data_IF_530305406393
#
_entry.id   IF_530305406393
#
_cell.length_a   1.000
_cell.length_b   1.000
_cell.length_c   1.000
_cell.angle_alpha   90.00
_cell.angle_beta   90.00
_cell.angle_gamma   90.00
#
_symmetry.space_group_name_H-M   'P 1'
#
loop_
_entity.id
_entity.type
_entity.pdbx_description
1 polymer ?
#
# COMPACT_ATOMS: atom_id res chain seq x y z
N UNK A 1 56.88 -26.47 27.49
CA UNK A 1 55.88 -27.08 27.80
C UNK A 1 55.03 -25.39 28.08
N UNK A 2 55.36 -24.37 28.04
CA UNK A 2 54.42 -22.81 28.02
C UNK A 2 54.21 -22.69 27.12
N UNK A 3 54.89 -23.33 25.73
CA UNK A 3 54.38 -22.89 24.13
C UNK A 3 53.26 -23.39 23.57
N UNK A 4 52.86 -24.73 24.28
CA UNK A 4 51.76 -25.69 23.59
C UNK A 4 50.61 -24.87 24.49
N UNK A 5 50.45 -24.18 25.87
CA UNK A 5 49.61 -23.75 26.44
C UNK A 5 48.80 -22.55 25.61
N UNK A 6 49.83 -20.93 24.76
CA UNK A 6 49.70 -20.50 24.28
C UNK A 6 48.81 -20.53 23.18
N UNK A 7 49.39 -22.08 22.24
CA UNK A 7 48.79 -22.42 20.97
C UNK A 7 47.19 -22.56 20.75
N UNK A 8 46.93 -23.55 22.28
CA UNK A 8 45.43 -23.86 22.17
C UNK A 8 44.70 -22.61 22.82
N UNK A 9 45.27 -21.57 23.70
CA UNK A 9 44.11 -20.76 24.38
C UNK A 9 43.59 -19.47 22.49
N UNK A 10 44.93 -18.90 21.80
CA UNK A 10 44.27 -18.28 20.64
C UNK A 10 43.34 -18.70 19.73
N UNK A 11 43.02 -19.90 19.51
CA UNK A 11 41.79 -20.29 18.61
C UNK A 11 40.63 -20.12 19.83
N UNK A 12 40.33 -20.38 20.95
CA UNK A 12 39.54 -19.90 21.76
C UNK A 12 38.85 -18.42 21.98
N UNK A 13 40.12 -17.50 21.82
CA UNK A 13 39.89 -16.33 21.98
C UNK A 13 39.26 -15.95 20.53
N UNK A 14 38.90 -16.25 19.81
CA UNK A 14 38.89 -15.57 18.19
C UNK A 14 37.40 -15.81 18.16
N UNK A 15 36.54 -16.61 18.95
CA UNK A 15 35.34 -17.06 18.60
C UNK A 15 34.14 -16.41 19.43
N UNK A 16 34.54 -15.56 20.37
CA UNK A 16 33.64 -14.72 21.01
C UNK A 16 33.26 -13.40 20.53
N UNK A 17 33.80 -12.75 18.90
CA UNK A 17 33.17 -11.13 18.45
C UNK A 17 32.35 -12.02 17.36
N UNK A 18 31.29 -12.57 17.33
CA UNK A 18 29.90 -12.50 16.86
C UNK A 18 29.26 -11.01 17.52
N UNK A 19 29.73 -9.64 17.35
CA UNK A 19 28.62 -8.89 17.01
C UNK A 19 27.54 -9.00 16.51
N UNK A 20 26.30 -9.29 16.98
CA UNK A 20 25.31 -9.37 16.37
C UNK A 20 24.46 -7.79 16.15
N UNK A 21 25.24 -7.47 14.70
CA UNK A 21 24.84 -5.49 14.22
C UNK A 21 23.42 -5.98 14.35
N UNK A 22 22.41 -5.42 15.18
CA UNK A 22 21.18 -5.45 15.09
C UNK A 22 20.94 -4.21 14.02
N UNK A 23 20.67 -5.14 13.34
CA UNK A 23 19.97 -4.32 12.08
C UNK A 23 19.09 -2.38 12.72
N UNK A 24 19.57 -1.66 12.85
CA UNK A 24 18.83 -0.54 13.11
C UNK A 24 17.16 0.13 12.12
N UNK A 25 17.03 -0.76 11.04
CA UNK A 25 16.31 -0.70 10.18
C UNK A 25 14.87 -1.19 10.23
N UNK A 26 13.86 -0.37 10.24
CA UNK A 26 12.40 -0.98 10.02
C UNK A 26 12.28 -1.96 8.63
N UNK A 27 11.41 -2.88 9.15
CA UNK A 27 11.11 -3.56 8.36
C UNK A 27 9.81 -4.00 7.65
N UNK A 28 9.74 -3.81 6.55
CA UNK A 28 8.67 -4.18 5.91
C UNK A 28 7.86 -5.39 5.29
N UNK A 29 6.29 -5.61 5.76
CA UNK A 29 5.71 -7.19 5.00
C UNK A 29 4.62 -6.41 4.56
N UNK A 30 4.41 -6.95 2.92
CA UNK A 30 2.90 -7.08 2.73
C UNK A 30 2.24 -8.40 3.03
N UNK A 31 0.68 -8.03 2.67
CA UNK A 31 -0.04 -9.34 2.81
C UNK A 31 -1.89 -8.74 2.22
N UNK A 32 -2.20 -9.34 1.12
CA UNK A 32 -3.33 -9.69 0.53
C UNK A 32 -4.68 -10.29 1.18
N UNK A 33 -5.60 -9.01 1.80
CA UNK A 33 -6.38 -10.09 2.28
C UNK A 33 -8.29 -9.91 1.04
N UNK A 34 -8.68 -10.87 0.45
CA UNK A 34 -9.91 -10.09 0.06
C UNK A 34 -11.04 -10.18 1.18
N UNK A 35 -11.35 -9.30 0.22
CA UNK A 35 -12.90 -8.87 1.39
C UNK A 35 -13.96 -9.08 0.59
N UNK A 36 -14.49 -8.50 -0.43
CA UNK A 36 -15.76 -9.45 -1.04
C UNK A 36 -15.79 -9.15 -2.71
N UNK A 37 -15.87 -9.90 -3.47
CA UNK A 37 -16.44 -9.64 -4.74
C UNK A 37 -14.83 -9.68 -5.32
N UNK A 38 -14.43 -8.43 -6.12
CA UNK A 38 -12.87 -8.50 -6.77
C UNK A 38 -12.87 -7.18 -5.77
N UNK A 39 -13.09 -6.95 -4.44
CA UNK A 39 -12.77 -6.10 -3.55
C UNK A 39 -11.18 -6.54 -2.78
N UNK A 40 -10.16 -6.53 -2.72
CA UNK A 40 -9.11 -6.72 -1.97
C UNK A 40 -8.70 -5.57 -1.17
N UNK A 41 -8.27 -5.82 -0.07
CA UNK A 41 -6.97 -4.85 1.16
C UNK A 41 -5.68 -5.84 0.91
N UNK A 42 -4.73 -4.50 0.30
CA UNK A 42 -3.30 -4.46 0.91
C UNK A 42 -3.38 -4.00 2.20
N UNK A 43 -2.33 -5.07 3.02
CA UNK A 43 -2.03 -4.75 4.45
C UNK A 43 -0.37 -4.68 4.13
N UNK A 44 0.41 -3.53 4.75
CA UNK A 44 1.43 -3.20 4.91
C UNK A 44 1.75 -3.38 6.54
N UNK A 45 2.93 -4.44 7.23
CA UNK A 45 3.09 -3.94 8.56
C UNK A 45 4.51 -3.85 8.57
N UNK A 46 4.91 -2.58 9.21
CA UNK A 46 6.45 -2.07 9.88
C UNK A 46 6.81 -3.23 10.54
N UNK A 47 7.93 -3.52 11.23
CA UNK A 47 8.13 -3.91 12.07
C UNK A 47 9.35 -3.07 12.75
N UNK A 48 9.68 -2.47 14.11
CA UNK A 48 10.38 -1.20 14.25
C UNK A 48 10.98 -1.90 15.46
N UNK A 49 12.85 -2.25 15.54
CA UNK A 49 13.28 -2.75 16.14
C UNK A 49 13.32 -1.06 17.81
N UNK A 50 13.22 -1.56 19.11
CA UNK A 50 13.66 -1.52 19.64
C UNK A 50 14.87 -0.54 20.34
N UNK A 51 15.19 0.64 20.69
CA UNK A 51 14.57 1.54 21.39
C UNK A 51 13.70 2.09 20.22
N UNK A 52 13.44 2.16 19.35
CA UNK A 52 13.28 2.97 18.03
C UNK A 52 11.59 3.04 18.27
N UNK A 53 10.94 4.20 17.43
CA UNK A 53 10.09 4.64 17.62
C UNK A 53 9.53 5.12 16.19
N UNK A 54 8.48 5.23 14.96
CA UNK A 54 8.42 5.35 14.13
C UNK A 54 7.38 6.66 13.82
N UNK A 55 7.52 7.68 13.43
CA UNK A 55 6.74 8.59 13.37
C UNK A 55 5.07 8.22 12.50
N UNK A 56 3.55 8.30 12.91
CA UNK A 56 2.46 8.15 12.26
C UNK A 56 2.66 9.00 10.60
N UNK A 57 1.07 8.71 10.30
CA UNK A 57 1.10 9.85 8.70
C UNK A 57 0.78 10.86 8.83
N UNK A 58 1.23 11.51 9.62
CA UNK A 58 1.24 12.95 10.47
C UNK A 58 -0.67 13.99 9.80
N UNK A 59 -0.54 14.73 9.29
CA UNK A 59 0.78 15.24 8.56
C UNK A 59 1.64 16.75 9.89
N UNK A 60 2.88 16.80 9.83
CA UNK A 60 3.68 17.41 10.79
C UNK A 60 4.00 19.03 10.14
N UNK A 61 3.22 20.16 9.89
CA UNK A 61 3.66 20.84 9.19
C UNK A 61 5.13 21.46 10.20
N UNK A 62 6.25 21.81 9.75
CA UNK A 62 7.51 22.11 10.57
C UNK A 62 7.92 21.00 11.53
N UNK A 63 7.43 19.79 11.72
CA UNK A 63 8.09 18.66 12.61
C UNK A 63 8.80 17.69 11.91
N UNK A 64 8.64 16.70 12.61
CA UNK A 64 9.16 15.14 12.30
C UNK A 64 8.95 14.59 10.72
N UNK A 65 9.67 14.12 9.82
CA UNK A 65 8.95 13.65 8.13
C UNK A 65 8.05 12.58 8.95
N UNK A 66 6.80 12.71 8.46
CA UNK A 66 6.14 11.47 8.79
C UNK A 66 6.23 9.95 7.74
N UNK A 67 5.38 9.09 8.47
CA UNK A 67 5.37 7.98 7.86
C UNK A 67 4.69 8.65 6.12
N UNK A 68 4.90 8.29 4.83
CA UNK A 68 4.30 8.45 3.97
C UNK A 68 4.11 6.91 3.12
N UNK A 69 3.02 7.10 2.56
CA UNK A 69 2.95 5.60 1.78
C UNK A 69 2.24 5.93 0.35
N UNK A 70 3.05 5.47 -0.73
CA UNK A 70 2.06 6.10 -1.96
C UNK A 70 2.16 4.87 -2.75
N UNK A 71 0.83 4.05 -2.73
CA UNK A 71 -0.02 3.31 -3.70
C UNK A 71 0.63 3.07 -5.57
N UNK A 72 1.11 2.69 -6.28
CA UNK A 72 1.00 2.96 -7.31
C UNK A 72 0.45 1.35 -8.28
N UNK A 73 -0.96 1.92 -8.63
CA UNK A 73 -1.53 0.49 -9.31
C UNK A 73 -1.02 -0.12 -10.37
N UNK A 74 -0.99 -1.61 -11.10
CA UNK A 74 -0.29 -1.59 -12.29
C UNK A 74 -1.97 -1.65 -12.78
N UNK A 75 -1.92 -2.36 -14.17
CA UNK A 75 -2.77 -2.88 -14.99
C UNK A 75 -4.02 -3.60 -14.47
N UNK A 76 -5.62 -2.88 -14.90
CA UNK A 76 -6.17 -3.83 -14.01
C UNK A 76 -6.95 -3.83 -12.55
N UNK A 77 -6.49 -3.06 -12.03
CA UNK A 77 -6.34 -2.58 -10.83
C UNK A 77 -6.04 -1.24 -9.99
N UNK A 78 -7.78 -0.68 -9.31
CA UNK A 78 -8.25 0.58 -9.00
C UNK A 78 -7.64 0.82 -7.50
N UNK A 79 -7.30 1.81 -7.34
CA UNK A 79 -7.39 2.26 -5.39
C UNK A 79 -8.70 2.56 -5.25
N UNK A 80 -9.08 2.24 -4.22
CA UNK A 80 -10.47 2.68 -3.47
C UNK A 80 -10.02 3.18 -1.89
N UNK A 81 -10.11 4.81 -2.10
CA UNK A 81 -9.69 5.37 -1.27
C UNK A 81 -8.51 6.02 -0.88
N UNK A 82 -7.90 6.22 0.46
CA UNK A 82 -6.63 6.78 0.91
C UNK A 82 -6.25 5.70 1.64
N UNK A 83 -5.04 5.84 2.02
CA UNK A 83 -4.26 4.79 2.66
C UNK A 83 -4.79 5.15 4.05
N UNK A 84 -5.44 3.98 4.61
CA UNK A 84 -6.07 3.76 6.04
C UNK A 84 -4.93 3.45 7.54
N UNK A 85 -4.51 4.02 8.72
CA UNK A 85 -3.75 3.56 9.22
C UNK A 85 -4.32 2.64 10.54
N UNK A 86 -4.36 1.26 10.10
CA UNK A 86 -4.82 0.67 10.95
C UNK A 86 -4.08 0.58 12.71
N UNK A 87 -2.98 0.45 12.69
CA UNK A 87 -2.76 1.07 13.96
C UNK A 87 -3.09 2.28 14.81
N UNK A 88 -3.27 2.39 16.34
CA UNK A 88 -3.34 3.40 16.89
C UNK A 88 -1.78 4.24 17.28
N UNK A 89 -1.87 4.98 16.70
CA UNK A 89 -0.01 5.50 17.18
C UNK A 89 -0.70 6.12 18.64
N UNK A 90 0.67 6.32 19.31
CA UNK A 90 0.95 6.93 20.76
C UNK A 90 0.85 8.27 20.58
N UNK A 91 0.61 8.81 21.10
CA UNK A 91 0.09 10.66 20.91
C UNK A 91 1.25 11.04 22.29
N UNK A 92 1.62 11.55 22.06
CA UNK A 92 2.68 12.84 23.37
C UNK A 92 3.29 14.43 22.14
N UNK A 93 2.90 14.76 23.30
CA UNK A 93 3.97 16.51 23.02
C UNK A 93 5.44 16.40 22.89
N UNK A 94 5.89 16.66 21.80
CA UNK A 94 7.26 16.32 21.43
C UNK A 94 7.70 17.67 21.89
N UNK A 95 9.15 18.20 22.21
CA UNK A 95 9.74 19.41 23.20
C UNK A 95 10.97 20.13 21.80
N UNK A 96 10.59 19.01 20.91
CA UNK A 96 12.13 19.99 20.03
C UNK A 96 10.87 20.16 18.75
N UNK A 97 9.56 19.57 18.37
CA UNK A 97 9.45 20.35 17.48
C UNK A 97 7.62 21.13 17.90
N UNK A 98 7.59 20.88 19.08
CA UNK A 98 6.84 21.91 19.61
C UNK A 98 5.65 21.62 19.59
N UNK A 99 4.87 20.25 19.31
CA UNK A 99 3.78 20.41 18.68
C UNK A 99 3.67 18.79 18.89
N UNK A 100 1.75 18.42 19.04
CA UNK A 100 2.04 16.82 19.60
C UNK A 100 2.00 15.82 17.86
N UNK A 101 2.53 14.95 18.36
CA UNK A 101 3.03 13.92 17.35
C UNK A 101 2.28 12.83 18.10
N UNK A 102 2.44 11.90 17.03
CA UNK A 102 1.83 10.32 17.10
C UNK A 102 3.42 9.50 16.15
N UNK A 103 3.44 8.76 17.58
CA UNK A 103 4.50 7.34 17.14
C UNK A 103 4.25 5.94 17.35
N UNK A 104 4.83 5.03 16.68
CA UNK A 104 4.46 3.66 16.75
C UNK A 104 5.45 2.76 17.14
N UNK A 105 6.01 1.83 18.03
CA UNK A 105 7.06 1.42 18.81
C UNK A 105 6.34 -0.53 18.44
N UNK A 106 7.52 -0.80 18.13
CA UNK A 106 7.25 -2.40 17.38
C UNK A 106 7.12 -3.04 16.30
N UNK A 107 5.28 -2.50 16.36
CA UNK A 107 4.88 -2.86 14.98
C UNK A 107 3.97 -1.86 14.94
N UNK A 108 3.77 -1.17 13.42
CA UNK A 108 2.50 -0.23 12.75
C UNK A 108 1.84 -1.44 11.03
N UNK A 109 0.86 -1.10 11.48
CA UNK A 109 0.01 -1.44 9.90
C UNK A 109 -0.87 -0.25 9.53
N UNK A 110 -0.63 -0.32 7.92
CA UNK A 110 -1.26 0.26 7.52
C UNK A 110 -2.42 -0.45 6.38
N UNK A 111 -2.79 0.11 5.69
CA UNK A 111 -4.24 -0.35 4.46
C UNK A 111 -4.29 -0.09 3.31
N UNK A 112 -4.70 -0.19 1.87
CA UNK A 112 -4.77 0.39 0.78
C UNK A 112 -6.32 -0.68 0.66
N UNK A 113 -7.15 -0.53 0.35
CA UNK A 113 -8.24 -0.94 -0.24
C UNK A 113 -8.48 -0.87 -1.98
N UNK A 114 -8.21 -2.23 -3.00
CA UNK A 114 -8.29 -1.85 -3.86
C UNK A 114 -9.23 -2.45 -4.72
N UNK A 115 -9.31 -2.11 -5.96
CA UNK A 115 -10.41 -3.55 -7.01
C UNK A 115 -9.38 -4.02 -7.80
N UNK A 116 -9.77 -5.46 -8.25
CA UNK A 116 -8.71 -6.23 -9.19
C UNK A 116 -10.06 -6.49 -10.13
N UNK A 117 -9.83 -6.42 -11.43
CA UNK A 117 -10.43 -6.60 -12.24
C UNK A 117 -9.75 -7.49 -13.51
N UNK A 118 -8.60 -7.83 -13.59
CA UNK A 118 -7.49 -8.27 -14.11
C UNK A 118 -7.33 -9.78 -13.02
N UNK A 119 -7.47 -11.03 -14.13
CA UNK A 119 -6.97 -12.35 -12.97
C UNK A 119 -5.91 -12.35 -12.06
N UNK A 120 -5.07 -11.70 -12.91
CA UNK A 120 -3.49 -11.25 -11.87
C UNK A 120 -3.08 -9.51 -12.38
N UNK A 121 -2.17 -9.45 -11.20
CA UNK A 121 -1.68 -7.83 -11.39
C UNK A 121 -0.71 -7.36 -10.05
N UNK A 122 -0.23 -6.46 -10.25
CA UNK A 122 1.09 -5.87 -9.24
C UNK A 122 0.37 -4.96 -9.27
N UNK A 123 0.88 -3.96 -7.48
CA UNK A 123 0.88 -2.64 -7.08
C UNK A 123 2.11 -2.84 -6.33
N UNK A 124 2.69 -1.29 -6.85
CA UNK A 124 3.96 -1.09 -5.80
C UNK A 124 3.36 -0.09 -4.54
N UNK A 125 4.00 -0.27 -3.69
CA UNK A 125 3.87 0.38 -2.23
C UNK A 125 5.76 1.09 -2.07
N UNK A 126 5.54 2.25 -2.18
CA UNK A 126 6.34 3.41 -1.85
C UNK A 126 6.71 3.72 -0.90
N UNK A 127 7.26 3.59 0.10
CA UNK A 127 7.77 4.03 1.73
C UNK A 127 8.25 4.84 1.56
N UNK A 128 7.97 5.53 2.72
CA UNK A 128 9.23 6.60 3.42
C UNK A 128 8.77 7.04 5.20
N UNK A 129 9.97 6.90 6.00
CA UNK A 129 9.44 6.76 7.04
C UNK A 129 10.96 7.57 8.01
N UNK A 130 10.69 8.07 9.15
CA UNK A 130 12.00 8.19 10.25
C UNK A 130 11.72 7.33 11.37
N UNK A 131 12.82 7.15 11.78
CA UNK A 131 12.55 6.87 13.51
C UNK A 131 13.57 7.56 14.32
N UNK A 132 12.82 7.59 15.40
CA UNK A 132 13.69 8.12 16.73
C UNK A 132 13.56 7.26 17.63
N UNK A 133 14.82 7.36 18.93
CA UNK A 133 14.74 7.43 20.16
C UNK A 133 14.47 8.44 20.77
N UNK A 134 14.98 8.21 22.06
CA UNK A 134 15.01 9.27 23.43
C UNK A 134 16.14 10.41 22.79
N UNK A 135 17.12 10.29 21.90
CA UNK A 135 18.40 11.07 22.38
C UNK A 135 18.52 11.19 20.98
N UNK A 136 18.42 10.87 19.34
CA UNK A 136 18.57 10.84 18.27
C UNK A 136 17.67 10.44 17.42
N UNK A 137 17.64 10.99 16.26
CA UNK A 137 16.69 10.38 15.19
C UNK A 137 17.92 10.32 13.88
N UNK A 138 17.49 9.19 13.00
CA UNK A 138 18.15 8.29 12.18
C UNK A 138 17.53 9.27 10.99
N UNK A 139 18.59 9.09 9.75
CA UNK A 139 17.90 10.04 8.84
C UNK A 139 16.67 9.26 8.20
N UNK A 140 15.45 10.07 7.30
CA UNK A 140 14.39 9.27 6.57
C UNK A 140 14.98 7.92 6.01
N UNK A 141 14.45 7.12 5.94
CA UNK A 141 14.51 5.80 4.83
C UNK A 141 13.45 5.76 3.90
N UNK A 142 13.86 4.88 3.12
CA UNK A 142 12.75 4.45 1.95
C UNK A 142 12.64 2.70 1.94
N UNK A 143 11.55 2.46 1.23
CA UNK A 143 11.75 1.55 0.50
C UNK A 143 10.42 1.09 -0.62
N UNK A 144 10.59 -0.11 -1.51
CA UNK A 144 9.47 -0.03 -2.29
C UNK A 144 8.98 -1.75 -2.22
N UNK A 145 7.57 -1.95 -1.88
CA UNK A 145 7.38 -2.81 -2.32
C UNK A 145 6.33 -3.67 -3.41
N UNK A 146 6.38 -4.73 -4.39
CA UNK A 146 5.63 -5.13 -4.65
C UNK A 146 4.84 -5.82 -4.31
N UNK A 147 3.22 -5.48 -4.72
CA UNK A 147 2.59 -6.92 -3.95
C UNK A 147 1.93 -7.32 -5.43
N UNK A 148 2.09 -9.00 -5.22
CA UNK A 148 1.18 -9.12 -6.80
C UNK A 148 -0.45 -9.65 -5.79
N UNK A 149 -1.61 -9.27 -6.90
CA UNK A 149 -2.92 -9.69 -6.49
C UNK A 149 -2.97 -11.00 -7.68
N UNK A 150 -4.02 -11.88 -7.27
CA UNK A 150 -4.52 -12.58 -7.80
C UNK A 150 -6.22 -12.87 -7.62
N UNK A 151 -6.74 -13.12 -8.61
CA UNK A 151 -8.09 -12.96 -8.63
C UNK A 151 -8.80 -14.15 -7.99
N UNK A 152 -9.78 -14.22 -6.87
CA UNK A 152 -10.12 -15.86 -6.46
C UNK A 152 -11.28 -16.34 -7.45
N UNK A 153 -11.15 -17.90 -7.49
CA UNK A 153 -12.25 -18.19 -8.37
C UNK A 153 -13.35 -18.23 -7.61
N UNK A 154 -14.43 -17.27 -9.03
CA UNK A 154 -15.86 -16.66 -8.37
C UNK A 154 -15.70 -14.69 -7.92
N UNK A 155 -14.63 -14.73 -7.86
CA UNK A 155 -14.57 -13.13 -7.77
C UNK A 155 -14.59 -12.25 -9.23
N UNK A 156 -14.47 -13.46 -10.63
CA UNK A 156 -14.01 -13.20 -11.93
C UNK A 156 -16.03 -11.81 -12.03
N UNK A 157 -15.45 -10.61 -12.55
CA UNK A 157 -16.26 -9.84 -13.65
C UNK A 157 -16.62 -10.86 -14.74
N UNK A 158 -18.16 -11.17 -14.80
CA UNK A 158 -18.41 -11.58 -15.86
C UNK A 158 -18.17 -10.60 -17.18
N UNK A 159 -17.10 -10.84 -17.68
CA UNK A 159 -16.45 -10.13 -18.85
C UNK A 159 -17.80 -10.27 -19.80
N UNK A 160 -18.84 -8.88 -19.61
CA UNK A 160 -19.95 -8.77 -20.92
C UNK A 160 -19.29 -8.47 -22.33
N UNK A 161 -18.46 -9.76 -22.88
CA UNK A 161 -18.17 -9.87 -24.10
C UNK A 161 -19.26 -10.03 -25.05
N UNK A 162 -20.71 -9.13 -25.16
CA UNK A 162 -21.47 -9.22 -26.17
C UNK A 162 -20.87 -9.18 -27.13
N UNK A 163 -20.55 -10.34 -27.81
CA UNK A 163 -20.74 -10.76 -28.96
C UNK A 163 -21.82 -10.61 -29.88
N UNK A 164 -21.73 -9.49 -30.68
CA UNK A 164 -22.47 -9.57 -31.74
C UNK A 164 -22.63 -10.18 -32.61
N UNK A 165 -23.40 -11.29 -32.89
CA UNK A 165 -23.84 -12.50 -33.92
C UNK A 165 -24.60 -11.08 -35.17
N UNK A 166 -24.10 -11.33 -36.06
CA UNK A 166 -24.37 -10.70 -37.47
C UNK A 166 -25.45 -11.64 -37.77
N UNK A 167 -26.83 -11.66 -37.63
CA UNK A 167 -27.90 -12.97 -38.73
C UNK A 167 -28.28 -11.87 -39.02
N UNK A 168 -28.18 -11.84 -40.34
CA UNK A 168 -28.52 -11.78 -41.82
C UNK A 168 -29.98 -12.68 -41.92
N UNK A 169 -30.91 -11.79 -42.30
CA UNK A 169 -31.89 -12.13 -43.08
C UNK A 169 -32.78 -11.42 -43.24
N UNK A 170 -33.44 -11.79 -44.57
CA UNK A 170 -34.33 -10.77 -45.57
C UNK A 170 -35.57 -10.68 -45.71
N UNK A 171 -36.42 -9.88 -45.51
CA UNK A 171 -37.34 -9.71 -46.37
C UNK A 171 -38.26 -8.71 -46.30
N UNK A 172 -38.28 -8.07 -47.44
CA UNK A 172 -39.20 -7.09 -48.37
C UNK A 172 -40.64 -6.85 -47.62
N UNK A 173 -41.40 -5.38 -47.91
CA UNK A 173 -41.88 -5.26 -48.62
C UNK A 173 -42.95 -3.94 -48.09
N UNK A 174 -42.68 -2.86 -48.87
CA UNK A 174 -43.91 -1.79 -48.93
C UNK A 174 -44.10 -1.12 -47.86
N UNK A 175 -44.10 0.20 -48.72
CA UNK A 175 -44.56 1.87 -48.54
C UNK A 175 -46.04 2.09 -49.03
N UNK A 176 -46.96 3.00 -48.64
CA UNK A 176 -46.46 4.57 -48.50
C UNK A 176 -47.57 5.17 -47.52
N UNK A 177 -47.34 6.43 -47.38
CA UNK A 177 -47.84 7.89 -47.78
C UNK A 177 -48.74 7.72 -46.36
N UNK A 178 -48.83 8.74 -45.99
CA UNK A 178 -48.88 11.02 -46.29
C UNK A 178 -49.21 11.72 -45.22
N UNK A 179 -48.39 12.67 -45.32
CA UNK A 179 -48.85 14.06 -44.93
C UNK A 179 -49.33 14.55 -43.96
N UNK A 180 -48.77 15.30 -43.62
CA UNK A 180 -49.13 16.86 -43.08
C UNK A 180 -49.10 17.11 -41.73
N UNK A 181 -47.94 18.53 -41.29
CA UNK A 181 -48.28 19.93 -40.88
C UNK A 181 -49.33 20.10 -39.29
N UNK A 182 -49.10 20.98 -39.13
CA UNK A 182 -48.70 22.52 -38.97
C UNK A 182 -48.24 23.05 -37.91
N UNK A 183 -47.32 23.50 -37.27
CA UNK A 183 -48.23 25.17 -36.81
C UNK A 183 -48.00 25.26 -35.59
N UNK A 184 -46.73 25.93 -34.83
CA UNK A 184 -46.51 27.73 -34.37
C UNK A 184 -46.37 27.62 -32.90
N UNK A 185 -45.28 28.12 -32.77
CA UNK A 185 -45.50 29.93 -32.11
C UNK A 185 -45.60 29.58 -30.59
N UNK A 186 -44.70 30.65 -29.59
CA UNK A 186 -45.26 31.09 -28.67
C UNK A 186 -43.56 31.20 -27.69
N UNK A 187 -43.06 32.67 -27.62
CA UNK A 187 -42.71 33.47 -27.06
C UNK A 187 -42.84 33.14 -25.51
N UNK A 188 -41.54 33.61 -24.86
CA UNK A 188 -41.40 34.04 -23.68
C UNK A 188 -42.12 35.29 -22.96
N UNK A 189 -41.95 35.90 -22.08
CA UNK A 189 -40.38 36.48 -21.05
C UNK A 189 -39.86 35.94 -20.11
#
# INVERSE_FOLDING_TARGET
TMYKLIRTLLPVLAAMIATTVSAQSVSWKSSVQHLDGQTYRIVLEASIPAPWHMYDMGPYEGGPNATAIVFTPGDGVTLEGGVEQLSTPERHYDKTFEMEIGTFAGKARFAQQVKLAAAKATVKAAIEWMICDDTSCMPPDDTELTVELTARPGSAAANSTAAVSPNNDSSAKDTPAEAAADTASGTAP
#
